data_IF_810259251283
#
_entry.id   IF_810259251283
#
_cell.length_a   1.000
_cell.length_b   1.000
_cell.length_c   1.000
_cell.angle_alpha   90.00
_cell.angle_beta   90.00
_cell.angle_gamma   90.00
#
_symmetry.space_group_name_H-M   'P 1'
#
loop_
_entity.id
_entity.type
_entity.pdbx_description
1 polymer ?
#
# COMPACT_ATOMS: atom_id res chain seq x y z
N UNK A 1 -18.60 -11.07 17.13
CA UNK A 1 -17.24 -12.03 16.49
C UNK A 1 -16.97 -12.02 14.83
N UNK A 2 -16.20 -11.90 14.63
CA UNK A 2 -16.15 -11.50 12.88
C UNK A 2 -15.22 -12.71 12.63
N UNK A 3 -15.33 -13.99 11.40
CA UNK A 3 -14.64 -14.85 11.09
C UNK A 3 -14.45 -14.44 9.26
N UNK A 4 -13.36 -14.24 9.23
CA UNK A 4 -12.74 -14.11 7.37
C UNK A 4 -11.63 -13.68 6.82
N UNK A 5 -11.30 -13.45 5.90
CA UNK A 5 -9.92 -12.90 5.22
C UNK A 5 -9.75 -11.68 5.62
N UNK A 6 -8.42 -11.46 6.08
CA UNK A 6 -8.15 -10.00 6.02
C UNK A 6 -8.02 -9.79 4.45
N UNK A 7 -8.36 -8.92 3.47
CA UNK A 7 -7.98 -8.96 2.33
C UNK A 7 -7.18 -7.28 1.87
N UNK A 8 -7.95 -6.18 2.82
CA UNK A 8 -6.83 -5.07 2.51
C UNK A 8 -7.10 -4.30 3.69
N UNK A 9 -5.63 -3.43 3.73
CA UNK A 9 -5.08 -2.61 5.04
C UNK A 9 -4.41 -1.56 4.61
N UNK A 10 -5.05 -0.38 4.91
CA UNK A 10 -4.21 1.01 4.78
C UNK A 10 -4.67 1.96 6.14
N UNK A 11 -3.55 2.94 6.08
CA UNK A 11 -4.22 4.05 6.98
C UNK A 11 -4.65 4.99 6.56
N UNK A 12 -5.31 5.38 7.07
CA UNK A 12 -6.87 6.39 6.98
C UNK A 12 -6.62 7.33 8.63
N UNK A 13 -6.52 8.79 8.59
CA UNK A 13 -6.98 9.80 9.32
C UNK A 13 -6.40 9.24 10.27
N UNK A 14 -4.91 8.94 10.54
CA UNK A 14 -4.66 8.28 12.16
C UNK A 14 -4.74 6.74 12.47
N UNK A 15 -5.79 6.00 11.39
CA UNK A 15 -6.42 4.94 11.62
C UNK A 15 -6.04 3.79 11.21
N UNK A 16 -5.29 2.73 11.42
CA UNK A 16 -5.08 1.68 10.82
C UNK A 16 -6.81 1.19 9.95
N UNK A 17 -7.17 0.80 9.23
CA UNK A 17 -8.27 0.25 8.22
C UNK A 17 -8.19 -0.69 7.86
N UNK A 18 -8.45 -2.28 8.67
CA UNK A 18 -8.59 -3.42 8.05
C UNK A 18 -9.83 -3.91 7.51
N UNK A 19 -9.87 -4.56 6.39
CA UNK A 19 -10.96 -4.72 5.80
C UNK A 19 -10.98 -6.63 5.61
N UNK A 20 -12.13 -6.91 6.13
CA UNK A 20 -12.11 -8.80 6.34
C UNK A 20 -13.61 -9.08 5.59
N UNK A 21 -13.36 -9.72 4.62
CA UNK A 21 -14.44 -10.58 3.67
C UNK A 21 -14.62 -12.03 4.42
N UNK A 22 -16.13 -12.27 4.16
CA UNK A 22 -16.53 -13.07 5.32
C UNK A 22 -16.93 -13.87 4.06
N UNK A 23 -17.87 -15.32 4.17
CA UNK A 23 -18.69 -15.55 3.07
C UNK A 23 -19.54 -14.54 2.60
N UNK A 24 -20.31 -14.09 3.43
CA UNK A 24 -21.48 -12.92 2.22
C UNK A 24 -21.66 -11.62 2.52
N UNK A 25 -20.29 -10.97 3.64
CA UNK A 25 -20.41 -9.98 4.26
C UNK A 25 -19.17 -9.43 4.35
N UNK A 26 -18.76 -8.18 3.98
CA UNK A 26 -17.62 -7.56 4.36
C UNK A 26 -17.12 -6.38 5.48
N UNK A 27 -16.62 -6.96 6.32
CA UNK A 27 -16.62 -5.67 7.51
C UNK A 27 -15.40 -5.05 7.52
N UNK A 28 -15.33 -3.69 7.85
CA UNK A 28 -14.34 -2.65 7.83
C UNK A 28 -14.17 -2.17 9.51
N UNK A 29 -12.72 -2.63 9.81
CA UNK A 29 -12.23 -2.45 11.11
C UNK A 29 -11.39 -1.52 10.68
N UNK A 30 -11.56 -0.52 11.88
CA UNK A 30 -10.56 1.01 12.41
C UNK A 30 -10.01 1.16 13.44
N UNK A 31 -8.62 1.04 13.51
CA UNK A 31 -8.03 1.29 14.98
C UNK A 31 -7.00 2.20 14.75
N UNK A 32 -7.22 2.95 15.85
CA UNK A 32 -6.23 4.38 16.33
C UNK A 32 -4.92 3.83 15.90
N UNK A 33 -4.07 4.23 15.51
CA UNK A 33 -2.74 3.30 15.14
C UNK A 33 -1.96 4.68 14.22
N UNK A 34 -0.73 4.42 14.87
CA UNK A 34 0.04 5.81 13.73
C UNK A 34 1.78 5.07 14.45
N UNK A 35 2.51 5.05 12.87
CA UNK A 35 3.86 4.59 12.65
C UNK A 35 4.53 5.08 13.34
N UNK A 36 5.53 4.46 13.93
CA UNK A 36 7.00 4.90 14.50
C UNK A 36 7.97 4.72 13.99
N UNK A 37 9.25 6.05 13.98
CA UNK A 37 10.51 5.24 13.85
C UNK A 37 11.65 5.17 14.81
N UNK A 38 12.61 4.87 14.23
CA UNK A 38 13.79 4.27 15.39
C UNK A 38 14.87 5.39 15.34
N UNK A 39 15.66 6.15 15.91
CA UNK A 39 16.29 6.94 16.14
C UNK A 39 17.77 6.09 17.26
N UNK A 40 18.94 5.86 16.54
CA UNK A 40 19.84 5.14 17.62
C UNK A 40 21.31 6.68 17.56
N UNK A 41 21.89 6.64 18.42
CA UNK A 41 23.28 7.25 18.19
C UNK A 41 24.03 6.74 19.77
N UNK A 42 25.36 7.15 19.17
CA UNK A 42 26.60 6.55 20.25
C UNK A 42 26.19 7.31 21.49
N UNK A 43 26.02 8.59 21.52
CA UNK A 43 25.50 9.45 22.55
C UNK A 43 24.31 9.44 23.12
N UNK A 44 23.98 8.70 24.70
CA UNK A 44 22.91 8.72 25.20
C UNK A 44 22.38 10.47 25.60
N UNK A 45 23.37 11.47 25.60
CA UNK A 45 22.61 12.87 25.63
C UNK A 45 22.15 13.62 24.67
N UNK A 46 22.64 13.04 23.49
CA UNK A 46 21.76 13.54 22.27
C UNK A 46 20.51 12.83 21.96
N UNK A 47 20.69 11.72 22.02
CA UNK A 47 19.12 11.03 22.39
C UNK A 47 18.45 11.75 23.14
N UNK A 48 18.72 12.27 24.03
CA UNK A 48 17.78 12.32 25.69
C UNK A 48 17.30 14.23 25.12
N UNK A 49 18.61 14.70 24.28
CA UNK A 49 18.15 16.19 23.74
C UNK A 49 17.19 16.16 22.56
N UNK A 50 16.75 14.94 21.93
CA UNK A 50 15.97 14.96 20.69
C UNK A 50 14.38 14.53 21.41
N UNK A 51 14.26 14.12 22.77
CA UNK A 51 13.18 14.31 23.14
C UNK A 51 12.55 15.75 23.76
N UNK A 52 13.77 16.80 23.82
CA UNK A 52 13.12 18.07 24.26
C UNK A 52 13.02 19.15 22.94
N UNK A 53 13.38 18.63 22.32
CA UNK A 53 13.95 19.30 20.55
C UNK A 53 12.29 20.02 19.77
N UNK A 54 12.69 21.35 19.95
CA UNK A 54 11.17 21.75 19.47
C UNK A 54 11.19 22.19 18.13
N UNK A 55 11.75 21.76 17.49
CA UNK A 55 11.77 21.37 16.03
C UNK A 55 10.72 19.88 16.08
N UNK A 56 11.65 18.67 16.71
CA UNK A 56 10.06 17.53 16.44
C UNK A 56 9.13 17.56 17.17
N UNK A 57 9.27 17.93 18.68
CA UNK A 57 8.16 17.85 19.45
C UNK A 57 6.85 18.23 18.66
N UNK A 58 6.44 18.95 17.80
CA UNK A 58 5.18 19.41 16.73
C UNK A 58 4.67 17.91 16.65
N UNK A 59 5.34 16.84 15.94
CA UNK A 59 5.55 15.88 15.08
C UNK A 59 4.83 14.78 16.03
N UNK A 60 5.41 14.74 17.21
CA UNK A 60 5.64 13.39 18.37
C UNK A 60 4.44 13.03 19.29
N UNK A 61 3.99 12.01 18.94
CA UNK A 61 2.91 11.75 19.93
C UNK A 61 3.77 11.05 20.88
N UNK A 62 4.67 10.13 20.98
CA UNK A 62 5.11 9.68 22.05
C UNK A 62 6.66 9.29 22.12
N UNK A 63 7.65 9.35 22.61
CA UNK A 63 8.61 8.81 23.08
C UNK A 63 9.14 7.24 23.65
N UNK A 64 9.48 6.27 23.38
CA UNK A 64 9.90 5.38 24.21
C UNK A 64 11.08 4.89 23.85
N UNK A 65 12.38 4.84 24.92
CA UNK A 65 13.78 3.77 24.51
C UNK A 65 13.43 2.21 25.23
N UNK A 66 13.67 1.91 23.96
CA UNK A 66 13.81 0.14 23.87
C UNK A 66 15.05 -0.06 23.17
N UNK A 67 14.87 -1.72 23.60
CA UNK A 67 16.28 -2.18 23.16
C UNK A 67 16.11 -3.14 21.48
N UNK A 68 16.64 -2.85 20.77
CA UNK A 68 16.74 -3.02 19.27
C UNK A 68 18.16 -3.75 18.98
N UNK A 69 18.24 -4.29 18.38
CA UNK A 69 19.76 -4.59 17.06
C UNK A 69 19.86 -3.91 15.86
N UNK A 70 20.73 -2.76 15.98
CA UNK A 70 20.87 -2.01 14.48
C UNK A 70 21.28 -2.71 13.31
N UNK A 71 22.26 -3.44 13.63
CA UNK A 71 23.03 -4.08 12.09
C UNK A 71 22.42 -5.99 12.63
N UNK A 72 22.05 -6.57 11.57
CA UNK A 72 21.96 -8.35 11.53
C UNK A 72 23.60 -8.73 11.87
N UNK A 73 24.70 -7.98 12.02
CA UNK A 73 25.92 -8.62 12.79
C UNK A 73 26.11 -8.22 14.45
N UNK A 74 24.76 -7.45 14.89
CA UNK A 74 24.82 -7.15 16.29
C UNK A 74 24.96 -8.26 16.91
N UNK A 75 25.56 -8.52 18.34
CA UNK A 75 25.65 -9.61 19.14
C UNK A 75 25.02 -9.45 20.29
N UNK A 76 24.49 -7.82 20.25
CA UNK A 76 23.61 -7.20 21.78
C UNK A 76 22.77 -6.17 20.89
N UNK A 77 21.58 -6.24 21.66
CA UNK A 77 20.83 -5.41 21.42
C UNK A 77 21.70 -3.58 22.22
N UNK A 78 21.29 -2.93 21.68
CA UNK A 78 21.41 -1.15 21.99
C UNK A 78 20.20 -0.72 22.58
N UNK A 79 20.32 0.61 23.47
CA UNK A 79 19.02 1.12 23.33
C UNK A 79 19.13 2.56 22.20
N UNK A 80 17.64 1.84 21.81
CA UNK A 80 17.16 3.26 20.80
C UNK A 80 15.93 4.14 21.13
N UNK A 81 15.62 5.06 20.56
CA UNK A 81 14.78 5.81 20.50
C UNK A 81 13.21 5.51 20.02
N UNK A 82 12.59 4.91 20.22
CA UNK A 82 11.47 5.14 19.02
C UNK A 82 10.75 6.33 19.31
N UNK A 83 9.85 6.81 18.46
CA UNK A 83 9.31 7.85 18.22
C UNK A 83 8.10 7.53 17.36
N UNK A 84 6.87 7.93 18.16
CA UNK A 84 5.37 7.27 17.89
C UNK A 84 5.11 9.17 17.13
N UNK A 85 4.80 8.65 15.58
CA UNK A 85 4.26 10.54 15.06
C UNK A 85 2.93 10.14 15.38
N UNK A 86 1.98 11.89 15.42
CA UNK A 86 0.92 12.30 15.86
C UNK A 86 0.09 12.00 14.36
N UNK A 87 1.03 12.10 13.37
CA UNK A 87 0.08 12.17 11.87
C UNK A 87 1.01 11.25 11.06
N UNK A 88 0.31 10.15 10.61
CA UNK A 88 0.93 9.29 9.73
C UNK A 88 2.17 9.85 8.75
N UNK A 89 1.13 10.75 7.95
CA UNK A 89 1.68 11.40 6.68
C UNK A 89 3.29 12.04 7.12
N UNK A 90 3.40 12.42 8.73
CA UNK A 90 4.53 13.27 8.78
C UNK A 90 5.64 12.44 9.46
N UNK A 91 5.75 10.99 8.87
CA UNK A 91 6.95 10.49 9.57
C UNK A 91 8.13 10.19 8.53
N UNK A 92 7.97 10.43 7.84
CA UNK A 92 9.42 10.76 6.31
C UNK A 92 9.76 12.45 6.78
N UNK A 93 8.47 13.23 7.47
CA UNK A 93 9.31 14.78 7.54
C UNK A 93 10.02 14.85 8.35
N UNK A 94 9.48 14.44 9.65
CA UNK A 94 10.12 13.94 11.62
C UNK A 94 11.87 13.58 10.96
N UNK A 95 11.52 12.56 10.51
CA UNK A 95 13.07 11.51 10.12
C UNK A 95 14.13 12.61 9.50
N UNK A 96 13.73 13.88 8.51
CA UNK A 96 14.28 14.58 7.90
C UNK A 96 14.73 15.71 8.13
N UNK A 97 13.69 16.57 9.35
CA UNK A 97 13.81 17.01 10.43
C UNK A 97 15.05 16.67 11.67
N UNK A 98 14.79 15.11 11.82
CA UNK A 98 15.91 14.33 12.80
C UNK A 98 17.47 14.81 12.24
N UNK A 99 17.66 14.37 10.92
CA UNK A 99 18.54 14.08 10.21
C UNK A 99 19.54 15.42 9.98
N UNK A 100 18.30 16.71 9.72
CA UNK A 100 19.24 17.88 9.76
C UNK A 100 20.02 18.98 11.01
N UNK A 101 19.32 17.56 11.60
CA UNK A 101 19.62 18.58 13.75
C UNK A 101 21.13 18.24 13.67
N UNK A 102 21.87 17.36 13.24
CA UNK A 102 23.30 16.88 13.07
C UNK A 102 24.13 16.86 12.24
N UNK A 103 25.46 16.29 12.48
CA UNK A 103 25.88 15.55 11.13
C UNK A 103 25.40 14.58 10.92
N UNK A 104 26.12 14.03 9.56
CA UNK A 104 25.74 12.97 8.96
C UNK A 104 25.85 11.74 10.34
N UNK A 105 25.40 10.29 10.39
CA UNK A 105 25.68 9.43 11.04
C UNK A 105 25.90 9.50 12.50
N UNK A 106 25.26 10.86 13.21
CA UNK A 106 25.26 10.94 14.10
C UNK A 106 23.90 10.49 15.27
N UNK A 107 22.60 10.36 13.94
CA UNK A 107 21.02 10.10 14.30
C UNK A 107 21.35 9.15 13.49
N UNK A 108 21.18 7.74 13.80
CA UNK A 108 21.19 6.89 12.56
C UNK A 108 19.65 6.35 12.71
N UNK A 109 18.59 6.94 11.47
CA UNK A 109 17.47 6.03 11.37
C UNK A 109 16.85 4.77 10.85
N UNK A 110 15.37 4.53 10.96
CA UNK A 110 15.07 3.52 11.09
C UNK A 110 13.92 3.26 10.52
N UNK A 111 13.37 2.27 9.38
CA UNK A 111 12.05 1.83 9.71
C UNK A 111 11.49 3.16 9.65
N UNK A 112 12.09 4.22 8.46
CA UNK A 112 11.12 5.46 7.81
C UNK A 112 10.61 5.41 6.76
N UNK A 113 10.94 4.51 5.48
CA UNK A 113 10.98 4.38 4.34
C UNK A 113 9.63 2.47 4.24
N UNK A 114 10.17 2.36 5.40
CA UNK A 114 8.71 1.08 5.25
C UNK A 114 7.13 1.79 5.19
N UNK A 115 6.30 0.88 4.06
CA UNK A 115 4.94 1.40 4.19
C UNK A 115 3.84 0.83 5.46
N UNK A 116 3.26 2.08 6.01
CA UNK A 116 2.88 1.58 7.26
C UNK A 116 2.04 0.87 7.51
N UNK A 117 1.04 0.48 6.54
CA UNK A 117 0.21 -0.88 6.43
C UNK A 117 1.27 -2.20 6.85
N UNK A 118 2.19 -2.03 6.09
CA UNK A 118 3.16 -3.62 6.11
C UNK A 118 3.72 -3.38 7.23
N UNK A 119 4.24 -1.94 7.76
CA UNK A 119 5.08 -2.26 9.35
C UNK A 119 3.62 -2.79 10.20
N UNK A 120 2.44 -2.14 10.44
CA UNK A 120 1.10 -2.61 11.23
C UNK A 120 1.08 -4.67 10.53
N UNK A 121 0.99 -5.14 9.69
CA UNK A 121 1.19 -6.27 9.37
C UNK A 121 2.32 -6.89 10.43
N UNK A 122 3.40 -6.55 10.12
CA UNK A 122 4.43 -7.13 10.21
C UNK A 122 4.62 -7.09 12.41
N UNK A 123 3.84 -6.16 13.13
CA UNK A 123 4.10 -5.79 14.50
C UNK A 123 2.72 -7.04 15.08
N UNK A 124 1.79 -6.89 14.19
CA UNK A 124 1.06 -8.09 14.97
C UNK A 124 0.61 -9.68 14.21
N UNK A 125 2.02 -9.93 13.23
CA UNK A 125 1.97 -11.22 12.84
C UNK A 125 0.67 -11.34 11.33
N UNK A 126 0.06 -10.00 10.90
CA UNK A 126 -0.72 -10.34 10.26
C UNK A 126 -0.08 -10.44 8.85
N UNK A 127 -1.31 -11.74 8.23
CA UNK A 127 -0.68 -11.28 6.84
C UNK A 127 -2.01 -11.61 5.78
N UNK A 128 -1.93 -10.83 4.54
CA UNK A 128 -3.43 -11.00 3.56
C UNK A 128 -3.66 -12.52 3.09
N UNK A 129 -4.92 -12.29 3.31
CA UNK A 129 -5.38 -13.26 3.00
C UNK A 129 -5.61 -14.47 4.38
N UNK A 130 -4.45 -13.94 5.29
CA UNK A 130 -4.81 -14.82 6.24
C UNK A 130 -6.57 -15.31 6.82
N UNK A 131 -6.70 -16.25 7.53
CA UNK A 131 -8.39 -16.07 8.14
C UNK A 131 -8.16 -16.14 9.45
N UNK A 132 -9.14 -14.74 10.02
CA UNK A 132 -8.43 -14.53 11.44
C UNK A 132 -10.12 -14.57 11.89
N UNK A 133 -10.19 -15.23 13.39
CA UNK A 133 -11.36 -14.78 14.52
C UNK A 133 -10.86 -13.70 15.44
N UNK A 134 -11.86 -12.69 14.89
CA UNK A 134 -11.84 -11.38 15.27
C UNK A 134 -13.01 -11.02 16.56
N UNK A 135 -12.35 -10.42 17.53
CA UNK A 135 -13.60 -10.18 18.77
C UNK A 135 -13.45 -8.71 19.41
N UNK A 136 -14.14 -8.76 20.24
CA UNK A 136 -13.91 -6.96 21.02
C UNK A 136 -13.86 -5.74 19.87
N UNK A 137 -14.56 -5.70 18.81
CA UNK A 137 -14.99 -4.79 18.22
C UNK A 137 -13.10 -4.36 17.04
N UNK A 138 -13.04 -5.67 17.31
CA UNK A 138 -11.19 -5.53 16.28
C UNK A 138 -9.69 -5.65 17.34
N UNK A 139 -9.94 -5.95 18.64
CA UNK A 139 -9.13 -5.99 19.36
C UNK A 139 -8.17 -7.12 19.87
N UNK A 140 -8.94 -8.77 19.62
CA UNK A 140 -8.86 -9.60 19.72
C UNK A 140 -8.76 -10.64 19.01
N UNK A 141 -7.65 -11.01 17.46
CA UNK A 141 -7.50 -11.61 16.78
C UNK A 141 -6.53 -12.88 17.18
N UNK A 142 -7.44 -13.90 16.00
CA UNK A 142 -6.96 -15.49 16.76
C UNK A 142 -6.74 -15.77 14.78
N UNK A 143 -5.24 -16.42 14.68
CA UNK A 143 -5.44 -16.89 13.01
C UNK A 143 -6.19 -18.32 13.49
N UNK A 144 -6.73 -18.76 12.09
CA UNK A 144 -7.21 -19.84 11.70
C UNK A 144 -6.97 -20.21 10.69
N UNK A 145 -5.92 -19.60 10.06
CA UNK A 145 -5.43 -20.26 8.77
C UNK A 145 -3.67 -20.23 8.77
N UNK A 146 -3.20 -21.57 8.70
CA UNK A 146 -1.66 -21.60 8.63
C UNK A 146 -1.17 -20.99 7.17
N UNK A 147 -0.29 -20.27 7.19
CA UNK A 147 0.87 -19.45 6.11
C UNK A 147 1.56 -20.48 5.11
N UNK A 148 1.66 -21.57 6.02
CA UNK A 148 2.76 -22.74 5.38
C UNK A 148 1.95 -23.56 4.30
N UNK A 149 0.39 -23.72 4.98
CA UNK A 149 -0.14 -24.60 3.80
C UNK A 149 -0.53 -23.60 2.49
N UNK A 150 0.26 -24.84 1.83
CA UNK A 150 0.19 -24.83 0.42
C UNK A 150 -1.75 -24.95 -0.52
N UNK A 151 -2.30 -25.60 0.28
CA UNK A 151 -3.90 -25.71 -0.32
C UNK A 151 -4.48 -25.25 0.86
N UNK A 152 -5.29 -24.19 0.71
CA UNK A 152 -6.25 -23.20 1.56
C UNK A 152 -7.08 -22.37 0.98
N UNK A 153 -8.40 -21.96 1.98
CA UNK A 153 -9.56 -21.48 1.12
C UNK A 153 -9.12 -20.20 0.87
N UNK A 154 -9.65 -19.77 -0.16
CA UNK A 154 -10.05 -18.11 -0.45
C UNK A 154 -11.46 -17.99 -0.46
N UNK A 155 -11.83 -16.58 0.37
CA UNK A 155 -12.73 -15.73 0.08
C UNK A 155 -13.14 -16.04 -1.32
N UNK A 156 -14.88 -15.76 -1.07
CA UNK A 156 -16.11 -15.76 -2.47
C UNK A 156 -15.51 -14.41 -3.13
N UNK A 157 -14.59 -14.32 -3.79
CA UNK A 157 -14.32 -13.05 -4.34
C UNK A 157 -14.96 -12.60 -5.93
N UNK A 158 -15.52 -11.28 -5.97
CA UNK A 158 -16.35 -10.91 -6.65
C UNK A 158 -15.39 -9.49 -7.67
N UNK A 159 -15.42 -10.13 -8.69
CA UNK A 159 -14.34 -9.24 -9.72
C UNK A 159 -15.05 -8.60 -10.86
N UNK A 160 -14.36 -7.82 -11.51
CA UNK A 160 -15.11 -6.69 -12.55
C UNK A 160 -14.35 -6.38 -13.27
N UNK A 161 -14.04 -6.49 -14.78
CA UNK A 161 -13.18 -5.94 -15.57
C UNK A 161 -13.69 -4.75 -15.69
N UNK A 162 -12.89 -3.48 -15.85
CA UNK A 162 -13.15 -2.03 -16.30
C UNK A 162 -12.31 -1.29 -17.36
N UNK A 163 -12.91 -0.92 -18.48
CA UNK A 163 -11.97 -0.57 -19.72
C UNK A 163 -12.47 0.91 -20.08
N UNK A 164 -12.11 1.95 -20.34
CA UNK A 164 -12.72 3.11 -20.66
C UNK A 164 -12.02 3.70 -21.93
N UNK A 165 -12.87 4.15 -23.00
CA UNK A 165 -12.98 4.15 -24.53
C UNK A 165 -13.23 5.73 -24.35
N UNK A 166 -12.00 5.87 -25.33
CA UNK A 166 -11.82 7.83 -25.65
C UNK A 166 -12.68 7.62 -27.33
N UNK A 167 -12.85 9.03 -27.71
CA UNK A 167 -13.53 8.77 -29.24
C UNK A 167 -12.31 9.83 -29.56
N UNK A 168 -11.62 9.05 -29.87
CA UNK A 168 -10.07 9.75 -30.99
C UNK A 168 -10.10 8.88 -32.26
N UNK A 169 -10.12 9.74 -33.22
CA UNK A 169 -9.27 9.25 -35.10
C UNK A 169 -7.54 9.12 -34.52
N UNK A 170 -7.00 9.31 -33.81
CA UNK A 170 -5.57 9.18 -33.31
C UNK A 170 -4.95 7.98 -33.23
N UNK A 171 -4.30 7.33 -33.50
CA UNK A 171 -3.68 5.65 -32.81
C UNK A 171 -3.34 5.87 -31.28
N UNK A 172 -3.27 7.09 -30.45
CA UNK A 172 -2.58 7.20 -29.11
C UNK A 172 -3.85 8.14 -28.88
N UNK A 173 -5.02 7.40 -28.15
CA UNK A 173 -6.02 8.65 -27.51
C UNK A 173 -5.43 9.69 -26.37
N UNK A 174 -5.90 10.90 -25.98
CA UNK A 174 -5.66 12.09 -25.39
C UNK A 174 -6.75 12.24 -24.16
N UNK A 175 -5.89 12.74 -23.33
CA UNK A 175 -7.31 13.01 -22.22
C UNK A 175 -8.16 14.32 -22.37
N UNK A 176 -7.92 14.67 -23.51
CA UNK A 176 -8.58 15.85 -23.75
C UNK A 176 -9.86 15.71 -24.51
N UNK A 177 -9.51 14.07 -25.20
CA UNK A 177 -11.03 13.34 -26.62
C UNK A 177 -12.11 13.01 -25.29
N UNK A 178 -13.25 13.22 -25.76
CA UNK A 178 -14.36 12.62 -25.23
C UNK A 178 -14.14 11.14 -25.12
N UNK A 179 -15.17 11.18 -23.69
CA UNK A 179 -15.48 9.42 -23.89
C UNK A 179 -16.71 8.82 -24.59
N UNK A 180 -16.19 7.80 -25.26
CA UNK A 180 -16.93 7.39 -26.12
C UNK A 180 -17.80 6.29 -25.03
N UNK A 181 -16.80 5.32 -25.00
CA UNK A 181 -18.10 4.37 -24.06
C UNK A 181 -16.97 3.92 -22.73
N UNK A 182 -18.11 3.10 -21.70
CA UNK A 182 -17.18 2.82 -20.51
C UNK A 182 -17.97 1.45 -20.80
N UNK A 183 -17.00 0.82 -20.47
CA UNK A 183 -17.05 -1.00 -20.68
C UNK A 183 -16.71 -1.52 -19.04
N UNK A 184 -18.13 -2.23 -18.42
CA UNK A 184 -17.68 -2.82 -17.31
C UNK A 184 -18.41 -4.23 -17.64
N UNK A 185 -17.61 -5.05 -17.50
CA UNK A 185 -17.77 -6.45 -17.75
C UNK A 185 -18.30 -6.69 -19.10
N UNK A 186 -19.49 -7.41 -19.49
CA UNK A 186 -20.07 -7.07 -20.56
C UNK A 186 -21.42 -6.01 -21.00
N UNK A 187 -21.54 -5.18 -19.71
CA UNK A 187 -22.18 -3.96 -19.73
C UNK A 187 -21.41 -2.95 -20.45
N UNK A 188 -21.87 -2.36 -21.20
CA UNK A 188 -21.60 -1.47 -22.01
C UNK A 188 -22.36 -0.04 -21.70
N UNK A 189 -21.83 1.06 -21.29
CA UNK A 189 -22.07 2.54 -21.04
C UNK A 189 -22.22 3.36 -21.81
N UNK A 190 -23.11 3.83 -22.54
CA UNK A 190 -23.10 4.51 -23.55
C UNK A 190 -24.46 5.52 -23.70
N UNK A 191 -24.35 6.98 -23.30
CA UNK A 191 -24.99 8.05 -23.06
C UNK A 191 -24.25 9.32 -24.26
N UNK A 192 -25.20 10.03 -24.57
CA UNK A 192 -24.81 11.22 -24.67
C UNK A 192 -24.04 12.16 -24.50
N UNK A 193 -24.44 12.35 -23.45
CA UNK A 193 -23.31 12.71 -21.91
C UNK A 193 -22.56 12.46 -21.10
N UNK A 194 -21.05 12.65 -21.25
CA UNK A 194 -20.11 11.94 -20.51
C UNK A 194 -20.16 11.88 -19.16
N UNK A 195 -20.90 12.79 -18.89
CA UNK A 195 -21.62 13.25 -17.11
C UNK A 195 -22.17 11.69 -16.96
N UNK A 196 -23.21 11.77 -17.54
CA UNK A 196 -24.24 10.76 -17.54
C UNK A 196 -23.58 8.87 -17.36
N UNK A 197 -22.14 9.15 -18.47
CA UNK A 197 -21.79 7.93 -18.49
C UNK A 197 -20.67 7.54 -16.95
N UNK A 198 -19.94 8.49 -16.58
CA UNK A 198 -18.94 8.59 -15.34
C UNK A 198 -19.83 8.64 -14.30
N UNK A 199 -21.39 8.88 -13.91
CA UNK A 199 -21.92 8.55 -12.83
C UNK A 199 -22.35 7.22 -12.92
N UNK A 200 -23.12 6.90 -13.84
CA UNK A 200 -23.87 5.55 -14.46
C UNK A 200 -22.57 4.43 -14.03
N UNK A 201 -21.19 4.69 -14.40
CA UNK A 201 -20.45 3.72 -13.67
C UNK A 201 -20.36 3.69 -12.27
N UNK A 202 -19.99 5.21 -11.63
CA UNK A 202 -20.05 4.84 -10.52
C UNK A 202 -20.87 3.71 -9.75
N UNK A 203 -22.47 3.94 -10.29
CA UNK A 203 -23.32 3.79 -9.60
C UNK A 203 -23.32 2.27 -10.19
N UNK A 204 -22.80 1.82 -11.16
CA UNK A 204 -22.58 0.18 -11.80
C UNK A 204 -22.20 -0.49 -10.30
N UNK A 205 -20.51 -0.15 -10.35
CA UNK A 205 -19.57 -0.42 -9.54
C UNK A 205 -20.03 -0.01 -8.11
N UNK A 206 -20.77 0.69 -7.69
CA UNK A 206 -21.56 0.51 -5.98
C UNK A 206 -22.57 -0.66 -6.34
N UNK A 207 -23.39 -0.71 -6.94
CA UNK A 207 -24.65 -1.50 -6.68
C UNK A 207 -23.82 -2.95 -6.73
N UNK A 208 -22.98 -3.58 -7.79
CA UNK A 208 -22.23 -4.34 -7.99
C UNK A 208 -21.58 -5.10 -6.74
N UNK A 209 -20.77 -4.25 -6.12
CA UNK A 209 -20.09 -4.30 -4.69
C UNK A 209 -18.87 -5.46 -5.15
N UNK A 210 -18.23 -4.95 -6.30
CA UNK A 210 -16.80 -5.91 -6.68
C UNK A 210 -15.82 -5.94 -5.74
N UNK A 211 -15.14 -7.39 -5.02
CA UNK A 211 -14.25 -6.76 -4.50
C UNK A 211 -12.28 -6.77 -5.52
N UNK A 212 -12.56 -7.06 -6.17
CA UNK A 212 -11.72 -6.34 -7.45
C UNK A 212 -11.97 -6.15 -8.45
N UNK A 213 -11.65 -4.71 -9.17
CA UNK A 213 -11.88 -3.91 -10.78
C UNK A 213 -10.45 -4.36 -10.82
N UNK A 214 -10.46 -5.32 -12.44
CA UNK A 214 -9.27 -5.18 -13.21
C UNK A 214 -9.64 -4.51 -14.51
N UNK A 215 -8.47 -3.93 -14.82
CA UNK A 215 -7.95 -3.35 -15.78
C UNK A 215 -6.68 -3.03 -16.60
N UNK A 216 -6.77 -2.76 -17.95
CA UNK A 216 -5.57 -2.90 -18.94
C UNK A 216 -4.83 -1.61 -19.18
N UNK A 217 -3.71 -1.46 -18.35
CA UNK A 217 -3.45 -0.22 -18.28
C UNK A 217 -4.15 0.98 -17.23
N UNK A 218 -5.00 0.78 -16.35
CA UNK A 218 -5.83 1.53 -15.01
C UNK A 218 -4.93 2.62 -14.24
N UNK A 219 -3.81 2.16 -14.43
CA UNK A 219 -2.69 3.03 -13.46
C UNK A 219 -2.33 4.15 -14.45
N UNK A 220 -2.29 4.41 -15.73
CA UNK A 220 -1.80 4.98 -17.01
C UNK A 220 -3.06 5.90 -17.60
N UNK A 221 -4.04 5.00 -17.79
CA UNK A 221 -5.42 5.44 -18.61
C UNK A 221 -6.65 5.58 -18.19
N UNK A 222 -7.36 4.10 -17.64
CA UNK A 222 -8.69 4.31 -17.01
C UNK A 222 -8.34 5.27 -15.92
N UNK A 223 -8.27 5.38 -15.24
CA UNK A 223 -8.72 5.94 -13.63
C UNK A 223 -8.36 7.25 -14.06
N UNK A 224 -6.89 7.98 -14.26
CA UNK A 224 -6.37 9.21 -14.95
C UNK A 224 -6.82 9.52 -15.88
N UNK A 225 -7.29 9.00 -16.71
CA UNK A 225 -8.57 9.62 -17.98
C UNK A 225 -10.06 9.95 -17.64
N UNK A 226 -10.57 8.79 -17.03
CA UNK A 226 -11.67 9.42 -15.77
C UNK A 226 -11.57 10.47 -15.03
N UNK A 227 -10.74 10.01 -14.16
CA UNK A 227 -10.63 11.50 -13.27
C UNK A 227 -10.13 12.99 -14.21
N UNK A 228 -9.47 13.01 -15.31
CA UNK A 228 -9.60 14.18 -16.15
C UNK A 228 -10.93 14.56 -16.40
N UNK A 229 -11.89 13.79 -17.38
CA UNK A 229 -12.94 13.60 -17.48
C UNK A 229 -14.16 14.66 -16.72
N UNK A 230 -14.20 13.53 -15.20
CA UNK A 230 -14.88 14.04 -14.46
C UNK A 230 -14.57 15.45 -13.49
N UNK A 231 -13.58 15.60 -13.69
CA UNK A 231 -12.84 17.30 -13.26
C UNK A 231 -13.40 18.07 -14.59
N UNK A 232 -13.51 17.66 -15.71
CA UNK A 232 -13.85 18.45 -17.12
C UNK A 232 -15.72 18.49 -17.10
N UNK A 233 -16.30 17.54 -16.35
CA UNK A 233 -17.83 17.62 -16.42
C UNK A 233 -18.44 18.17 -14.47
N UNK A 234 -17.51 18.60 -13.68
CA UNK A 234 -17.63 19.03 -12.74
C UNK A 234 -18.18 18.16 -11.63
N UNK A 235 -17.79 17.06 -12.03
CA UNK A 235 -18.22 15.70 -11.07
C UNK A 235 -16.95 14.87 -10.28
N UNK A 236 -15.90 15.82 -9.84
CA UNK A 236 -14.56 15.40 -9.55
C UNK A 236 -14.80 14.23 -7.93
N UNK A 237 -16.12 15.05 -7.36
CA UNK A 237 -16.44 14.21 -6.19
C UNK A 237 -17.03 13.47 -6.28
N UNK A 238 -17.94 13.18 -7.16
CA UNK A 238 -18.51 12.06 -7.69
C UNK A 238 -17.81 10.31 -8.13
N UNK A 239 -16.26 10.61 -8.34
CA UNK A 239 -15.52 9.92 -8.63
C UNK A 239 -15.06 8.86 -7.78
N UNK A 240 -15.92 8.06 -7.05
CA UNK A 240 -15.23 7.49 -6.33
C UNK A 240 -15.62 5.83 -6.26
N UNK A 241 -14.33 5.20 -6.71
CA UNK A 241 -14.63 3.82 -6.57
C UNK A 241 -13.71 2.87 -5.21
N UNK A 242 -13.56 3.22 -4.83
CA UNK A 242 -13.21 2.89 -3.04
C UNK A 242 -14.62 2.44 -2.26
N UNK A 243 -14.41 1.59 -1.27
CA UNK A 243 -15.76 1.76 -0.06
C UNK A 243 -15.47 2.67 0.65
N UNK A 244 -14.28 3.36 0.93
CA UNK A 244 -14.15 4.69 1.76
C UNK A 244 -14.81 5.72 1.26
N UNK A 245 -16.13 6.62 1.24
CA UNK A 245 -16.74 7.43 1.32
C UNK A 245 -15.70 8.46 1.29
N UNK A 246 -15.99 9.87 -0.16
CA UNK A 246 -15.40 10.91 -0.13
C UNK A 246 -13.93 10.87 -0.60
N UNK A 247 -13.15 9.51 -0.98
CA UNK A 247 -12.08 9.18 -1.39
C UNK A 247 -12.32 9.48 -2.72
N UNK A 248 -12.40 10.30 -3.27
CA UNK A 248 -12.01 10.39 -5.17
C UNK A 248 -10.65 9.93 -5.78
N UNK A 249 -10.84 9.15 -7.13
CA UNK A 249 -9.77 8.96 -7.78
C UNK A 249 -9.26 10.34 -7.84
N UNK A 250 -7.54 10.35 -7.77
CA UNK A 250 -7.06 11.58 -7.92
C UNK A 250 -6.70 11.58 -9.37
N UNK A 251 -6.94 12.78 -9.57
CA UNK A 251 -6.46 13.38 -11.33
C UNK A 251 -5.02 13.19 -11.04
N UNK A 252 -4.29 12.61 -11.50
CA UNK A 252 -2.94 12.41 -11.75
C UNK A 252 -2.30 13.87 -12.46
N UNK A 253 -1.32 14.29 -11.38
CA UNK A 253 -0.42 15.04 -11.32
C UNK A 253 1.12 14.40 -11.06
N UNK A 254 1.33 13.28 -10.94
CA UNK A 254 1.84 12.63 -10.23
C UNK A 254 2.85 11.82 -11.18
N UNK A 255 4.35 12.24 -11.81
CA UNK A 255 5.61 11.88 -12.99
C UNK A 255 5.95 9.84 -12.20
N UNK A 256 5.35 9.17 -13.12
CA UNK A 256 5.97 8.00 -13.10
C UNK A 256 7.17 7.76 -12.37
N UNK A 257 7.71 6.27 -12.19
CA UNK A 257 8.94 5.85 -11.40
C UNK A 257 9.61 5.32 -12.94
N UNK A 258 10.87 5.08 -13.39
CA UNK A 258 11.66 4.01 -14.07
C UNK A 258 12.15 2.91 -13.36
N UNK A 259 12.52 2.17 -13.25
CA UNK A 259 13.73 1.28 -12.66
C UNK A 259 14.24 0.12 -13.71
N UNK A 260 15.28 0.19 -13.15
CA UNK A 260 16.13 -1.02 -14.58
C UNK A 260 16.12 -2.40 -13.89
N UNK A 261 15.71 -3.53 -14.60
CA UNK A 261 15.68 -4.49 -13.70
C UNK A 261 16.01 -6.28 -15.27
N UNK A 262 16.85 -6.78 -14.84
CA UNK A 262 16.95 -7.60 -15.93
C UNK A 262 17.34 -7.43 -17.63
N UNK A 263 18.19 -6.16 -17.15
CA UNK A 263 18.57 -5.64 -18.53
C UNK A 263 17.68 -4.64 -19.90
N UNK A 264 16.38 -5.23 -18.38
CA UNK A 264 15.13 -3.33 -19.19
C UNK A 264 15.03 -2.75 -18.48
N UNK A 265 14.52 -1.46 -18.73
CA UNK A 265 13.77 -0.43 -18.28
C UNK A 265 12.24 -0.42 -18.19
N UNK A 266 11.77 -0.31 -17.19
CA UNK A 266 10.72 -0.69 -16.89
C UNK A 266 9.90 0.77 -16.24
N UNK A 267 8.83 0.91 -16.53
CA UNK A 267 8.33 2.78 -16.59
C UNK A 267 6.96 2.35 -15.65
N UNK A 268 7.07 3.12 -14.40
CA UNK A 268 6.12 2.48 -13.39
C UNK A 268 5.23 3.97 -13.04
N UNK A 269 4.03 3.95 -13.16
CA UNK A 269 3.26 4.75 -13.04
C UNK A 269 2.78 5.24 -11.58
N UNK A 270 2.16 6.17 -11.42
CA UNK A 270 1.93 6.02 -9.92
C UNK A 270 0.40 5.41 -9.93
N UNK A 271 0.28 4.64 -8.89
CA UNK A 271 -0.49 2.89 -8.60
C UNK A 271 -1.55 3.86 -8.59
N UNK A 272 -2.56 3.69 -8.56
CA UNK A 272 -4.72 3.79 -7.83
C UNK A 272 -4.48 2.67 -7.34
N UNK A 273 -4.67 3.35 -5.86
CA UNK A 273 -5.18 2.45 -4.72
C UNK A 273 -6.58 2.58 -5.23
N UNK A 274 -7.36 1.66 -4.91
CA UNK A 274 -8.83 1.85 -3.98
C UNK A 274 -9.35 1.48 -2.70
N UNK A 275 -9.56 2.71 -2.22
CA UNK A 275 -9.92 1.60 -0.73
C UNK A 275 -10.92 1.12 -0.10
N UNK A 276 -10.42 -0.08 0.24
CA UNK A 276 -11.21 -1.03 0.71
C UNK A 276 -11.83 -2.10 -0.56
N UNK A 277 -11.22 -1.83 -1.79
CA UNK A 277 -11.44 -2.63 -3.01
C UNK A 277 -10.14 -2.96 -3.08
N UNK A 278 -9.71 -4.12 -4.17
CA UNK A 278 -8.22 -4.31 -4.90
C UNK A 278 -8.52 -3.89 -6.58
N UNK A 279 -7.84 -2.73 -6.75
CA UNK A 279 -7.23 -2.52 -7.85
C UNK A 279 -5.97 -3.32 -8.85
N UNK A 280 -6.63 -4.51 -10.14
CA UNK A 280 -5.83 -5.28 -10.22
C UNK A 280 -4.95 -4.09 -12.27
N UNK A 281 -4.10 -3.49 -12.18
CA UNK A 281 -3.60 -2.99 -13.60
C UNK A 281 -2.65 -4.24 -14.02
N UNK A 282 -3.42 -4.98 -14.65
CA UNK A 282 -2.56 -6.25 -15.88
C UNK A 282 -1.80 -5.37 -16.55
N UNK A 283 -1.48 -4.61 -16.89
CA UNK A 283 -0.19 -4.22 -18.33
C UNK A 283 1.23 -3.69 -16.93
N UNK A 284 0.91 -3.41 -15.31
CA UNK A 284 1.59 -3.21 -14.51
C UNK A 284 1.70 -4.22 -13.59
N UNK A 285 1.27 -5.41 -13.60
CA UNK A 285 1.65 -6.43 -12.88
C UNK A 285 2.60 -7.55 -13.42
N UNK A 286 3.55 -8.00 -13.25
CA UNK A 286 4.50 -8.29 -13.63
C UNK A 286 3.92 -9.94 -13.94
N UNK A 287 3.17 -10.66 -13.10
CA UNK A 287 3.07 -12.03 -13.01
C UNK A 287 1.79 -12.39 -14.30
N UNK A 288 1.33 -11.47 -14.95
CA UNK A 288 -0.04 -11.35 -15.51
C UNK A 288 0.04 -11.76 -16.27
N UNK A 289 -0.38 -13.17 -17.22
CA UNK A 289 -0.35 -13.72 -18.43
C UNK A 289 -1.81 -14.13 -18.64
N UNK A 290 -2.66 -14.33 -17.62
CA UNK A 290 -3.80 -14.67 -18.14
C UNK A 290 -4.72 -14.50 -16.32
N UNK A 291 -5.82 -14.67 -16.83
CA UNK A 291 -6.89 -14.39 -15.56
C UNK A 291 -6.70 -15.04 -14.14
N UNK A 292 -6.15 -16.59 -14.45
CA UNK A 292 -5.60 -17.42 -13.69
C UNK A 292 -4.85 -16.63 -12.80
N UNK A 293 -3.71 -15.72 -13.29
CA UNK A 293 -2.30 -15.24 -12.85
C UNK A 293 -2.49 -14.22 -11.35
N UNK A 294 -4.25 -14.54 -11.01
CA UNK A 294 -4.10 -13.33 -9.49
C UNK A 294 -4.08 -14.74 -8.63
N UNK A 295 -3.92 -15.61 -8.69
CA UNK A 295 -3.57 -16.94 -7.91
C UNK A 295 -2.23 -16.74 -7.41
N UNK A 296 -1.24 -16.57 -8.48
CA UNK A 296 -0.28 -15.75 -7.96
C UNK A 296 0.20 -14.42 -7.35
N UNK A 297 -0.41 -13.30 -7.29
CA UNK A 297 -1.06 -12.67 -6.47
C UNK A 297 -0.87 -12.46 -5.43
N UNK A 298 -2.19 -13.80 -5.20
CA UNK A 298 -2.72 -14.31 -3.77
C UNK A 298 -1.80 -14.66 -2.93
N UNK A 299 -0.62 -15.25 -3.64
CA UNK A 299 0.46 -16.11 -2.99
C UNK A 299 1.85 -14.71 -2.58
N UNK A 300 2.03 -14.50 -3.40
CA UNK A 300 2.95 -13.14 -3.38
C UNK A 300 2.32 -12.59 -1.69
N UNK A 301 0.69 -12.34 -2.25
CA UNK A 301 0.72 -10.76 -1.05
C UNK A 301 0.78 -11.87 0.33
N UNK A 302 0.53 -12.89 0.60
CA UNK A 302 0.27 -13.88 1.72
C UNK A 302 1.54 -14.18 1.88
N UNK A 303 2.45 -14.69 1.12
CA UNK A 303 3.87 -15.19 1.66
C UNK A 303 4.92 -14.11 2.27
N UNK A 304 4.61 -12.95 1.21
CA UNK A 304 4.72 -11.85 1.32
C UNK A 304 4.74 -10.52 2.34
N UNK A 305 3.53 -11.46 3.07
CA UNK A 305 2.88 -9.71 3.88
C UNK A 305 2.81 -8.80 3.27
N UNK A 306 2.68 -8.21 2.00
CA UNK A 306 2.38 -7.35 0.85
C UNK A 306 0.71 -6.96 1.05
N UNK A 307 -0.57 -6.08 0.75
CA UNK A 307 -1.47 -5.21 0.74
C UNK A 307 -1.52 -5.59 -0.96
N UNK A 308 -2.73 -6.62 -1.19
CA UNK A 308 -3.20 -7.01 -2.59
C UNK A 308 -2.16 -5.83 -3.41
N UNK A 309 -2.63 -4.58 -3.57
CA UNK A 309 -2.95 -3.65 -4.31
C UNK A 309 -1.05 -3.54 -4.65
N UNK A 310 -0.36 -3.55 -3.63
CA UNK A 310 0.86 -3.75 -3.41
C UNK A 310 1.91 -4.75 -4.39
N UNK A 311 1.06 -6.10 -3.99
CA UNK A 311 1.77 -7.41 -4.60
C UNK A 311 1.48 -7.46 -5.66
N UNK A 312 0.11 -7.25 -6.47
CA UNK A 312 0.01 -6.67 -7.36
C UNK A 312 1.08 -6.42 -8.86
N UNK A 313 2.20 -5.24 -8.04
CA UNK A 313 2.92 -4.24 -8.38
C UNK A 313 4.67 -3.87 -7.84
N UNK A 314 4.46 -5.26 -7.36
CA UNK A 314 5.44 -5.90 -6.83
C UNK A 314 6.98 -6.41 -7.65
N UNK A 315 8.03 -5.68 -7.55
CA UNK A 315 9.28 -6.35 -7.78
C UNK A 315 9.36 -7.47 -7.55
N UNK A 316 10.20 -8.98 -7.80
CA UNK A 316 10.93 -9.69 -7.17
C UNK A 316 11.33 -8.84 -5.84
N UNK A 317 12.29 -8.31 -6.21
CA UNK A 317 13.37 -7.20 -5.35
C UNK A 317 12.30 -6.88 -3.74
N UNK A 318 11.19 -6.10 -4.00
CA UNK A 318 10.29 -5.93 -3.15
C UNK A 318 9.52 -6.74 -2.69
N UNK A 319 9.41 -7.71 -3.07
CA UNK A 319 8.39 -9.02 -2.48
C UNK A 319 9.56 -9.62 -1.69
N UNK A 320 11.13 -10.03 -1.61
CA UNK A 320 12.01 -10.39 -1.25
C UNK A 320 12.22 -9.35 0.13
N UNK A 321 12.46 -8.06 0.20
CA UNK A 321 12.91 -7.03 1.04
C UNK A 321 11.51 -7.18 2.28
N UNK A 322 10.34 -7.19 1.62
CA UNK A 322 9.09 -7.56 2.47
C UNK A 322 9.19 -8.73 3.53
N UNK A 323 9.51 -9.83 3.26
CA UNK A 323 9.89 -11.65 3.76
C UNK A 323 11.38 -10.79 4.72
N UNK A 324 12.31 -10.42 4.53
CA UNK A 324 13.12 -9.51 5.10
C UNK A 324 12.85 -9.29 6.41
N UNK A 325 12.09 -8.16 5.63
CA UNK A 325 11.77 -6.79 6.59
C UNK A 325 10.78 -7.46 8.06
N UNK A 326 9.67 -8.18 7.34
CA UNK A 326 8.59 -9.38 8.62
C UNK A 326 10.12 -9.71 9.99
N UNK A 327 10.86 -10.72 8.74
CA UNK A 327 11.74 -11.31 9.93
C UNK A 327 12.48 -10.62 10.79
N UNK A 328 13.03 -9.48 10.37
CA UNK A 328 14.03 -8.55 10.91
C UNK A 328 12.91 -7.73 12.44
N UNK A 329 11.73 -7.35 11.91
CA UNK A 329 10.93 -7.21 12.72
C UNK A 329 10.69 -8.24 14.02
N UNK A 330 10.43 -9.22 13.19
CA UNK A 330 10.08 -10.70 14.40
C UNK A 330 11.45 -10.89 15.34
N UNK A 331 12.19 -10.56 14.61
CA UNK A 331 13.67 -10.68 15.55
C UNK A 331 14.90 -9.24 15.93
N UNK A 332 13.86 -8.15 16.42
CA UNK A 332 13.94 -7.36 16.78
C UNK A 332 14.82 -6.54 16.46
N UNK A 333 15.30 -6.57 15.11
CA UNK A 333 16.20 -5.85 14.35
C UNK A 333 15.53 -4.46 13.51
N UNK A 334 15.88 -3.89 13.27
CA UNK A 334 16.07 -2.36 12.55
C UNK A 334 16.10 -2.37 11.17
N UNK A 335 15.35 -1.72 10.74
CA UNK A 335 15.61 -1.32 8.99
C UNK A 335 16.20 -0.12 8.51
N UNK A 336 16.98 -0.21 7.97
CA UNK A 336 17.98 0.88 7.56
C UNK A 336 17.53 1.72 6.63
N UNK A 337 17.01 2.79 6.82
CA UNK A 337 16.32 3.79 5.86
C UNK A 337 17.49 4.30 4.59
N UNK A 338 18.73 4.34 5.28
CA UNK A 338 19.42 4.60 3.83
C UNK A 338 20.66 3.83 3.91
N UNK A 339 20.63 2.16 3.35
CA UNK A 339 22.03 1.86 3.59
C UNK A 339 23.26 2.14 3.43
N UNK A 340 23.95 2.12 4.04
CA UNK A 340 25.41 2.48 3.63
C UNK A 340 26.53 1.64 3.84
N UNK A 341 26.11 0.43 3.35
CA UNK A 341 27.02 -0.71 3.02
C UNK A 341 26.22 -1.08 1.59
N UNK A 342 27.18 -0.71 0.55
CA UNK A 342 27.08 -1.43 -0.57
C UNK A 342 27.07 -3.01 -0.25
N UNK A 343 26.81 -3.85 -1.83
CA UNK A 343 26.56 -4.69 -2.10
C UNK A 343 28.68 -5.38 -2.53
N UNK A 344 29.09 -5.94 -1.96
CA UNK A 344 30.89 -5.97 -2.66
C UNK A 344 30.34 -7.09 -3.64
N UNK A 345 30.37 -6.94 -5.13
CA UNK A 345 30.61 -7.68 -6.22
C UNK A 345 31.73 -8.70 -6.08
N UNK A 346 32.02 -9.94 -6.00
CA UNK A 346 32.05 -10.81 -5.79
C UNK A 346 33.16 -10.30 -7.44
N UNK A 347 34.64 -10.33 -7.33
CA UNK A 347 35.21 -10.19 -8.51
C UNK A 347 35.23 -11.92 -9.01
N UNK A 348 35.07 -11.99 -10.77
CA UNK A 348 35.34 -13.17 -10.97
C UNK A 348 36.61 -13.41 -10.77
N UNK A 349 36.83 -15.22 -10.50
CA UNK A 349 38.46 -15.91 -9.94
C UNK A 349 38.25 -16.24 -11.47
#
# INVERSE_FOLDING_TARGET
MIEGWLFDAYVLDDKIILWIKSKHKIHRIGKQWTPSLYVASNSKSKLKRLETNPVIKPFVKQFKRIKKFEKASDVKSSWVLQISVKKSGDLVKLAKNIERLDKFGVYRLYNVDVPAEQIYLYENKLYPLGQYQIKDGGDTWSELSDITETDYDLPPFTKIKLKTIAKSEQAIPKFTDVIDKIQVNDTTINSSSEKEMILECVRLIKDVDPDFIITDGGDTWDFPYLAYRASKNGISDKLVFGREPNIVIPSQKCKGNSYFSYGQIHFKSTPVNLLGRIHIDQSNCFIWQHEHSIHGIYEIARTCRLPLQTAARASIGKCMSSVQFYNATQRGMLIPWKPTTSEIFKTRR
#
